data_IF_401051914554
#
_entry.id   IF_401051914554
#
_cell.length_a   1.000
_cell.length_b   1.000
_cell.length_c   1.000
_cell.angle_alpha   90.00
_cell.angle_beta   90.00
_cell.angle_gamma   90.00
#
_symmetry.space_group_name_H-M   'P 1'
#
loop_
_entity.id
_entity.type
_entity.pdbx_description
1 polymer ?
#
# COMPACT_ATOMS: atom_id res chain seq x y z
N UNK A 1 21.96 -12.13 -6.63
CA UNK A 1 21.46 -11.03 -5.78
C UNK A 1 20.34 -11.86 -4.97
N UNK A 2 20.28 -11.41 -4.04
CA UNK A 2 19.25 -11.76 -3.14
C UNK A 2 17.94 -11.19 -3.12
N UNK A 3 17.10 -12.38 -2.71
CA UNK A 3 15.63 -11.58 -3.11
C UNK A 3 15.26 -12.71 -2.13
N UNK A 4 14.16 -11.79 -1.35
CA UNK A 4 12.67 -12.73 -0.81
C UNK A 4 11.65 -12.96 -1.75
N UNK A 5 11.44 -14.78 -1.04
CA UNK A 5 10.79 -15.20 -1.60
C UNK A 5 10.06 -16.20 -0.78
N UNK A 6 8.33 -16.55 -1.22
CA UNK A 6 7.57 -17.71 -0.80
C UNK A 6 7.72 -18.79 -1.61
N UNK A 7 8.23 -19.99 -1.14
CA UNK A 7 8.50 -21.78 -1.55
C UNK A 7 7.47 -22.57 -0.86
N UNK A 8 7.08 -23.77 -1.66
CA UNK A 8 6.49 -24.82 -1.25
C UNK A 8 7.10 -25.51 -0.19
N UNK A 9 6.29 -25.71 1.16
CA UNK A 9 6.82 -26.36 2.23
C UNK A 9 7.60 -25.45 3.30
N UNK A 10 7.83 -24.22 2.90
CA UNK A 10 8.05 -23.37 4.05
C UNK A 10 6.86 -22.47 4.51
N UNK A 11 6.45 -21.85 5.65
CA UNK A 11 5.25 -21.37 6.05
C UNK A 11 5.73 -19.69 6.40
N UNK A 12 7.50 -19.67 5.93
CA UNK A 12 7.88 -18.45 6.68
C UNK A 12 8.68 -17.71 5.14
N UNK A 13 8.65 -16.68 4.75
CA UNK A 13 10.03 -16.35 3.84
C UNK A 13 10.83 -16.39 3.62
N UNK A 14 11.79 -16.69 2.57
CA UNK A 14 13.30 -17.34 2.29
C UNK A 14 13.73 -16.46 1.61
N UNK A 15 15.09 -16.11 2.08
CA UNK A 15 15.72 -14.76 1.40
C UNK A 15 16.93 -16.53 0.31
N UNK A 16 16.49 -15.84 -0.68
CA UNK A 16 17.20 -17.13 -1.74
C UNK A 16 17.94 -16.21 -2.79
N UNK A 17 19.11 -17.15 -3.79
CA UNK A 17 19.74 -16.46 -4.48
C UNK A 17 19.08 -16.28 -6.53
N UNK A 18 18.92 -15.10 -6.54
CA UNK A 18 18.51 -15.30 -7.50
C UNK A 18 19.53 -14.61 -9.00
N UNK A 19 18.98 -14.71 -10.41
CA UNK A 19 19.99 -14.26 -11.64
C UNK A 19 19.59 -12.82 -11.38
N UNK A 20 20.90 -12.08 -11.44
CA UNK A 20 20.47 -10.58 -12.25
C UNK A 20 19.97 -10.15 -13.00
N UNK A 21 18.80 -9.03 -12.69
CA UNK A 21 17.60 -9.26 -14.08
C UNK A 21 18.50 -8.15 -14.77
N UNK A 22 17.74 -8.08 -16.10
CA UNK A 22 18.36 -6.87 -17.09
C UNK A 22 16.71 -6.22 -17.74
N UNK A 23 16.80 -4.97 -17.32
CA UNK A 23 16.28 -4.02 -17.72
C UNK A 23 15.29 -4.11 -19.49
N UNK A 24 14.32 -4.38 -19.37
CA UNK A 24 13.20 -4.39 -20.60
C UNK A 24 12.89 -3.04 -21.07
N UNK A 25 12.73 -3.29 -22.50
CA UNK A 25 13.01 -1.90 -23.09
C UNK A 25 11.90 -0.81 -22.30
N UNK A 26 11.01 -1.03 -21.96
CA UNK A 26 10.08 0.24 -20.95
C UNK A 26 10.44 -0.10 -19.40
N UNK A 27 11.43 -0.89 -18.80
CA UNK A 27 11.49 -1.07 -17.57
C UNK A 27 12.82 -0.38 -16.82
N UNK A 28 12.79 -0.04 -15.45
CA UNK A 28 13.89 0.58 -15.12
C UNK A 28 14.47 -0.64 -13.55
N UNK A 29 15.93 -0.93 -13.94
CA UNK A 29 16.69 -1.62 -13.07
C UNK A 29 17.21 -1.01 -11.79
N UNK A 30 16.52 -0.94 -10.54
CA UNK A 30 16.69 0.05 -9.58
C UNK A 30 17.70 -0.99 -8.15
N UNK A 31 18.60 -0.15 -8.07
CA UNK A 31 19.05 -1.15 -6.87
C UNK A 31 18.69 -0.49 -5.42
N UNK A 32 17.83 -1.41 -4.81
CA UNK A 32 17.36 -1.14 -3.67
C UNK A 32 18.14 -0.87 -2.33
N UNK A 33 17.08 0.66 -1.50
CA UNK A 33 17.89 1.01 -0.55
C UNK A 33 16.58 0.58 0.14
N UNK A 34 15.25 0.80 0.03
CA UNK A 34 14.72 -0.17 1.26
C UNK A 34 12.92 -0.96 0.28
N UNK A 35 12.69 -2.18 0.97
CA UNK A 35 11.11 -2.29 0.31
C UNK A 35 10.29 -2.95 1.38
N UNK A 36 9.12 -2.34 1.11
CA UNK A 36 8.33 -2.30 2.74
C UNK A 36 7.56 -3.79 2.55
N UNK A 37 7.09 -4.36 3.67
CA UNK A 37 6.49 -5.31 4.28
C UNK A 37 4.90 -4.80 4.56
N UNK A 38 4.42 -5.56 3.49
CA UNK A 38 2.64 -4.86 4.20
C UNK A 38 1.76 -6.03 4.09
N UNK A 39 0.39 -6.01 4.54
CA UNK A 39 -0.23 -6.79 4.87
C UNK A 39 -0.66 -8.32 4.12
N UNK A 40 -0.67 -7.53 2.57
CA UNK A 40 -0.72 -8.49 1.28
C UNK A 40 0.43 -9.28 1.16
N UNK A 41 1.50 -8.81 1.29
CA UNK A 41 2.84 -9.69 1.71
C UNK A 41 2.93 -11.03 2.16
N UNK A 42 2.19 -10.85 3.43
CA UNK A 42 2.13 -11.45 4.45
C UNK A 42 1.51 -12.67 4.03
N UNK A 43 0.07 -12.19 3.55
CA UNK A 43 -0.89 -13.45 2.98
C UNK A 43 -0.47 -14.18 1.92
N UNK A 44 0.11 -13.41 0.62
CA UNK A 44 0.71 -13.94 -0.62
C UNK A 44 2.15 -15.18 -0.03
N UNK A 45 2.71 -14.98 1.12
CA UNK A 45 3.56 -16.05 1.86
C UNK A 45 3.13 -17.00 1.98
N UNK A 46 2.06 -17.06 2.73
CA UNK A 46 1.35 -18.19 3.15
C UNK A 46 1.01 -19.45 2.37
N UNK A 47 0.74 -20.76 2.49
CA UNK A 47 0.34 -21.71 1.50
C UNK A 47 -1.08 -21.13 1.02
N UNK A 48 -2.07 -20.84 1.87
CA UNK A 48 -3.60 -20.46 1.26
C UNK A 48 -3.38 -19.41 0.29
N UNK A 49 -2.63 -18.19 0.58
CA UNK A 49 -2.29 -17.01 -0.65
C UNK A 49 -1.10 -17.69 -1.59
N UNK A 50 -0.32 -18.18 -1.43
CA UNK A 50 -0.13 -18.67 -2.48
C UNK A 50 -0.67 -19.56 -3.53
N UNK A 51 -1.37 -20.34 -2.85
CA UNK A 51 -2.80 -21.17 -3.49
C UNK A 51 -3.97 -20.32 -4.39
N UNK A 52 -4.14 -18.98 -3.55
CA UNK A 52 -5.12 -17.99 -4.23
C UNK A 52 -4.22 -17.35 -5.32
N UNK A 53 -3.09 -17.14 -5.92
CA UNK A 53 -2.61 -16.74 -6.45
C UNK A 53 -1.92 -17.11 -7.68
N UNK A 54 -2.48 -18.67 -7.55
CA UNK A 54 -1.75 -20.05 -8.17
C UNK A 54 -0.22 -19.72 -8.68
N UNK A 55 0.43 -19.87 -7.79
CA UNK A 55 2.05 -19.49 -7.19
C UNK A 55 2.61 -20.27 -8.35
N UNK A 56 3.57 -20.41 -8.75
CA UNK A 56 4.45 -21.86 -9.53
C UNK A 56 5.37 -21.76 -8.00
N UNK A 57 6.66 -22.66 -8.59
CA UNK A 57 7.52 -23.08 -7.19
C UNK A 57 8.59 -22.39 -6.71
N UNK A 58 8.67 -21.09 -7.37
CA UNK A 58 8.66 -20.21 -6.77
C UNK A 58 7.78 -18.49 -6.75
N UNK A 59 7.96 -18.29 -5.55
CA UNK A 59 6.98 -16.77 -6.28
C UNK A 59 7.93 -15.16 -5.06
N UNK A 60 8.64 -14.83 -5.99
CA UNK A 60 8.77 -13.79 -5.27
C UNK A 60 7.83 -12.52 -3.95
N UNK A 61 8.36 -11.92 -3.68
CA UNK A 61 7.55 -11.35 -2.51
C UNK A 61 7.80 -9.70 -2.61
N UNK A 62 7.14 -8.55 -2.21
CA UNK A 62 7.09 -7.26 -1.99
C UNK A 62 6.72 -6.48 -3.31
N UNK A 63 5.73 -5.24 -2.48
CA UNK A 63 5.08 -4.81 -3.80
C UNK A 63 5.15 -3.32 -3.81
N UNK A 64 6.47 -2.59 -2.51
CA UNK A 64 7.25 -1.20 -2.66
C UNK A 64 8.38 -1.47 -2.90
N UNK A 65 9.14 -0.54 -2.95
CA UNK A 65 10.50 -0.43 -3.58
C UNK A 65 10.79 1.24 -3.06
N UNK A 66 11.95 1.45 -2.96
CA UNK A 66 12.75 2.71 -3.35
C UNK A 66 14.19 2.31 -3.20
N UNK A 67 15.21 3.45 -4.42
CA UNK A 67 16.32 2.63 -4.74
C UNK A 67 16.87 3.71 -6.12
N UNK A 68 17.69 3.37 -6.00
CA UNK A 68 18.91 4.25 -6.93
C UNK A 68 18.80 3.81 -8.58
N UNK A 69 18.32 4.05 -9.34
CA UNK A 69 18.17 3.50 -11.01
C UNK A 69 19.43 3.54 -11.16
N UNK A 70 20.34 2.20 -12.00
CA UNK A 70 21.09 1.44 -12.46
C UNK A 70 20.92 1.92 -14.01
N UNK A 71 19.81 1.04 -14.42
CA UNK A 71 19.85 1.29 -15.86
C UNK A 71 18.00 1.40 -16.38
N UNK A 72 18.21 1.87 -17.56
CA UNK A 72 16.74 2.40 -18.11
C UNK A 72 17.08 1.37 -19.87
N UNK A 73 15.46 1.44 -19.65
CA UNK A 73 15.47 0.70 -20.97
C UNK A 73 15.48 1.60 -21.78
N UNK A 74 15.40 0.89 -23.31
CA UNK A 74 15.52 2.41 -24.55
C UNK A 74 14.20 3.08 -24.74
N UNK A 75 13.30 2.60 -24.14
CA UNK A 75 11.73 3.85 -24.43
C UNK A 75 11.44 4.54 -23.25
N UNK A 76 12.48 4.48 -22.34
CA UNK A 76 12.23 4.90 -21.01
C UNK A 76 12.73 6.45 -20.99
N UNK A 77 12.00 7.31 -21.01
CA UNK A 77 11.97 8.98 -21.43
C UNK A 77 12.24 9.95 -20.04
N UNK A 78 11.38 9.44 -19.06
CA UNK A 78 10.72 10.41 -17.87
C UNK A 78 11.47 9.56 -16.41
N UNK A 79 12.58 8.88 -16.38
CA UNK A 79 13.76 8.06 -15.54
C UNK A 79 14.91 8.20 -16.17
N UNK A 80 15.89 8.90 -14.96
CA UNK A 80 17.33 8.58 -15.34
C UNK A 80 18.30 7.79 -14.55
N UNK A 81 19.33 7.31 -15.43
CA UNK A 81 20.03 6.64 -14.32
C UNK A 81 21.15 7.62 -13.12
N UNK A 82 20.99 7.04 -12.20
CA UNK A 82 21.12 7.71 -10.57
C UNK A 82 20.43 8.21 -10.15
N UNK A 83 19.43 8.93 -10.71
CA UNK A 83 17.57 8.81 -10.08
C UNK A 83 17.45 8.15 -8.66
N UNK A 84 16.74 9.00 -8.11
CA UNK A 84 16.67 7.86 -6.42
C UNK A 84 14.88 7.72 -6.93
N UNK A 85 14.65 7.03 -6.88
CA UNK A 85 12.45 6.47 -7.61
C UNK A 85 12.73 5.63 -6.16
N UNK A 86 10.73 5.89 -6.27
CA UNK A 86 9.78 5.37 -5.27
C UNK A 86 8.89 4.55 -6.37
N UNK A 87 8.43 3.27 -6.17
CA UNK A 87 7.79 2.84 -6.87
C UNK A 87 6.89 1.10 -6.05
N UNK A 88 5.59 0.98 -6.89
CA UNK A 88 5.02 0.06 -6.73
C UNK A 88 4.46 -1.42 -7.74
N UNK A 89 5.56 -2.61 -7.18
CA UNK A 89 4.80 -3.63 -8.22
C UNK A 89 3.63 -3.91 -8.37
N UNK A 90 2.98 -3.87 -8.80
CA UNK A 90 1.13 -4.38 -9.03
C UNK A 90 0.85 -5.75 -9.69
N UNK A 91 1.64 -6.12 -10.37
CA UNK A 91 2.32 -7.82 -10.49
C UNK A 91 1.90 -8.65 -9.08
N UNK A 92 0.97 -9.67 -8.96
CA UNK A 92 0.53 -10.54 -8.41
C UNK A 92 1.28 -11.89 -8.25
N UNK A 93 2.10 -12.25 -9.24
CA UNK A 93 3.18 -13.30 -9.52
C UNK A 93 4.22 -12.82 -10.14
N UNK A 94 5.24 -13.49 -9.79
CA UNK A 94 6.61 -13.07 -10.77
C UNK A 94 7.55 -13.54 -9.69
N UNK A 95 9.05 -14.49 -10.16
CA UNK A 95 10.18 -14.44 -8.94
C UNK A 95 10.90 -13.30 -9.05
N UNK A 96 10.60 -12.53 -9.60
CA UNK A 96 11.75 -11.15 -9.45
C UNK A 96 10.69 -9.98 -8.56
N UNK A 97 10.66 -9.85 -7.48
CA UNK A 97 9.65 -8.70 -7.00
C UNK A 97 10.79 -7.39 -6.09
N UNK A 98 9.87 -6.98 -5.22
CA UNK A 98 10.20 -5.78 -4.88
C UNK A 98 10.96 -6.06 -3.93
N UNK A 99 11.02 -6.99 -2.88
CA UNK A 99 12.03 -7.34 -2.25
C UNK A 99 13.18 -7.88 -2.17
N UNK A 100 14.32 -7.43 -2.85
CA UNK A 100 15.22 -7.71 -3.51
C UNK A 100 16.64 -6.68 -3.81
N UNK A 101 17.75 -7.56 -3.47
CA UNK A 101 18.55 -6.33 -3.86
C UNK A 101 18.83 -5.49 -4.73
N UNK A 102 18.00 -5.89 -6.20
CA UNK A 102 17.90 -5.36 -7.35
C UNK A 102 16.64 -5.95 -7.79
N UNK A 103 16.11 -4.38 -8.45
CA UNK A 103 14.35 -5.18 -8.43
C UNK A 103 14.00 -4.03 -10.07
N UNK A 104 13.36 -4.78 -10.77
CA UNK A 104 12.39 -4.47 -12.05
C UNK A 104 11.86 -3.98 -11.81
N UNK A 105 11.47 -2.59 -12.35
CA UNK A 105 9.93 -2.10 -12.75
C UNK A 105 9.68 -1.57 -14.23
N UNK A 106 8.19 -1.69 -14.87
CA UNK A 106 8.01 -0.49 -15.58
C UNK A 106 8.24 1.08 -15.45
N UNK A 107 8.55 1.26 -16.32
CA UNK A 107 8.82 3.16 -16.19
C UNK A 107 7.38 4.01 -15.45
N UNK A 108 6.35 3.78 -16.02
CA UNK A 108 4.98 3.94 -15.88
C UNK A 108 4.75 3.49 -14.13
N UNK A 109 5.15 2.57 -13.63
CA UNK A 109 5.17 2.03 -11.94
C UNK A 109 6.15 2.65 -10.97
N UNK A 110 6.93 3.85 -11.74
CA UNK A 110 7.75 4.73 -10.46
C UNK A 110 7.69 6.19 -10.72
N UNK A 111 8.05 6.83 -9.74
CA UNK A 111 8.21 8.11 -9.45
C UNK A 111 9.62 8.36 -8.87
N UNK A 112 10.46 9.80 -9.20
CA UNK A 112 11.45 10.59 -8.54
C UNK A 112 10.70 11.01 -7.15
N UNK A 113 12.02 10.49 -6.35
CA UNK A 113 11.52 11.01 -4.79
C UNK A 113 11.97 12.08 -5.12
N UNK A 114 11.08 13.33 -4.19
CA UNK A 114 11.34 14.34 -4.33
C UNK A 114 12.68 14.69 -3.46
N UNK A 115 13.08 16.31 -3.46
CA UNK A 115 13.96 16.19 -2.19
C UNK A 115 12.84 16.74 -0.88
N UNK A 116 13.91 16.59 0.26
CA UNK A 116 13.53 16.30 1.42
C UNK A 116 12.30 15.13 2.15
N UNK A 117 12.57 14.37 1.57
CA UNK A 117 12.05 12.90 1.62
C UNK A 117 12.68 11.70 1.67
N UNK A 118 13.30 11.11 3.05
CA UNK A 118 14.27 9.76 2.89
C UNK A 118 13.57 9.23 2.12
N UNK A 119 15.07 8.80 1.30
CA UNK A 119 14.82 7.61 0.70
C UNK A 119 14.38 6.42 0.68
N UNK A 120 14.77 6.27 2.15
CA UNK A 120 14.43 4.40 2.76
C UNK A 120 12.91 4.63 3.43
N UNK A 121 12.71 6.12 3.58
CA UNK A 121 10.90 6.20 3.85
C UNK A 121 10.16 5.96 2.93
N UNK A 122 10.44 6.47 1.88
CA UNK A 122 10.36 6.64 0.68
C UNK A 122 9.26 5.30 0.17
N UNK A 123 9.49 4.32 0.28
CA UNK A 123 9.44 2.77 0.18
C UNK A 123 8.15 2.60 0.98
N UNK A 124 8.00 3.06 1.94
CA UNK A 124 6.61 3.11 2.95
C UNK A 124 5.23 3.43 2.11
N UNK A 125 5.38 4.15 1.15
CA UNK A 125 4.35 5.32 0.58
C UNK A 125 3.84 4.67 -0.86
N UNK A 126 4.07 4.06 -1.75
CA UNK A 126 3.80 3.44 -2.84
C UNK A 126 2.52 2.77 -2.94
N UNK A 127 2.35 1.90 -2.59
CA UNK A 127 0.98 0.69 -2.45
C UNK A 127 -0.13 1.57 -1.29
N UNK A 128 0.45 1.96 -0.72
CA UNK A 128 -0.70 2.34 0.61
C UNK A 128 -1.24 4.06 0.11
N UNK A 129 -0.67 4.64 -0.36
CA UNK A 129 -0.76 5.90 -0.40
C UNK A 129 -1.54 5.74 -2.26
N UNK A 130 -1.10 5.05 -2.98
CA UNK A 130 -2.00 4.45 -4.32
C UNK A 130 -3.38 4.10 -4.20
N UNK A 131 -3.24 3.08 -2.93
CA UNK A 131 -4.28 2.46 -2.46
C UNK A 131 -5.50 3.74 -1.99
N UNK A 132 -5.03 4.15 -1.59
CA UNK A 132 -6.07 5.29 -0.48
C UNK A 132 -6.83 6.09 -1.58
N UNK A 133 -5.71 6.97 -2.37
CA UNK A 133 -6.30 7.77 -3.39
C UNK A 133 -7.21 6.97 -4.33
N UNK A 134 -6.39 5.72 -4.90
CA UNK A 134 -7.87 5.52 -5.81
C UNK A 134 -9.19 4.93 -5.08
N UNK A 135 -8.98 4.52 -4.15
CA UNK A 135 -10.16 4.15 -2.93
C UNK A 135 -10.64 5.43 -2.98
N UNK A 136 -10.29 6.27 -2.29
CA UNK A 136 -11.11 7.98 -2.58
C UNK A 136 -11.19 8.07 -3.85
N UNK A 137 -10.76 8.52 -5.14
CA UNK A 137 -11.71 8.24 -6.38
C UNK A 137 -13.06 7.55 -6.25
N UNK A 138 -13.01 6.01 -5.62
CA UNK A 138 -14.06 5.43 -5.99
C UNK A 138 -15.43 5.88 -5.10
N UNK A 139 -15.53 6.76 -4.32
CA UNK A 139 -16.27 7.09 -3.72
C UNK A 139 -17.11 8.42 -4.49
N UNK A 140 -16.83 8.70 -5.53
CA UNK A 140 -17.38 10.12 -5.77
C UNK A 140 -17.34 10.81 -5.21
N UNK A 141 -18.36 11.97 -5.82
CA UNK A 141 -18.65 13.19 -5.10
C UNK A 141 -18.43 13.59 -4.01
N UNK A 142 -17.68 14.53 -3.18
CA UNK A 142 -18.29 13.93 -1.83
C UNK A 142 -19.85 15.25 -1.51
N UNK A 143 -20.43 16.05 -2.27
CA UNK A 143 -21.04 17.22 -2.26
C UNK A 143 -22.26 17.15 -0.78
N UNK A 144 -20.90 17.44 0.08
CA UNK A 144 -21.34 17.91 1.45
C UNK A 144 -21.68 16.52 2.70
N UNK A 145 -21.52 15.44 1.46
CA UNK A 145 -21.69 13.73 2.54
C UNK A 145 -20.62 13.49 3.51
N UNK A 146 -20.98 12.64 4.29
CA UNK A 146 -19.83 12.14 5.38
C UNK A 146 -19.66 10.72 4.74
N UNK A 147 -18.03 10.54 5.06
CA UNK A 147 -17.40 9.84 5.35
C UNK A 147 -17.03 8.94 6.56
N UNK A 148 -17.10 7.76 7.25
CA UNK A 148 -16.04 6.84 7.93
C UNK A 148 -15.22 6.29 7.18
N UNK A 149 -13.73 6.32 8.06
CA UNK A 149 -12.45 5.57 7.49
C UNK A 149 -12.19 4.72 8.26
N UNK A 150 -12.63 3.15 8.47
CA UNK A 150 -12.39 2.44 9.15
C UNK A 150 -10.83 2.43 8.96
N UNK A 151 -10.01 1.65 10.01
CA UNK A 151 -8.44 1.71 10.21
C UNK A 151 -7.89 2.96 9.97
N UNK A 152 -8.35 4.13 10.56
CA UNK A 152 -7.86 5.64 9.82
C UNK A 152 -6.33 6.03 10.35
N UNK A 153 -6.40 4.70 11.92
CA UNK A 153 -4.47 4.79 12.25
C UNK A 153 -3.45 3.86 11.95
N UNK A 154 -4.03 3.15 10.67
CA UNK A 154 -3.00 2.41 9.72
C UNK A 154 -2.20 3.10 8.94
N UNK A 155 -1.94 2.51 7.96
CA UNK A 155 -1.19 3.18 6.57
C UNK A 155 -1.91 3.20 5.54
N UNK A 156 -2.84 2.71 4.78
CA UNK A 156 -4.30 3.00 4.01
C UNK A 156 -4.85 4.13 4.61
N UNK A 157 -5.82 3.73 5.55
CA UNK A 157 -6.41 4.80 6.40
C UNK A 157 -6.00 5.92 6.24
N UNK A 158 -4.95 6.15 6.95
CA UNK A 158 -4.34 7.12 7.73
C UNK A 158 -4.08 8.35 6.26
N UNK A 159 -3.73 7.37 5.30
CA UNK A 159 -3.41 8.23 3.82
C UNK A 159 -4.80 8.80 3.22
N UNK A 160 -5.92 7.69 3.49
CA UNK A 160 -7.45 8.02 2.90
C UNK A 160 -8.11 9.05 3.81
N UNK A 161 -7.64 9.25 5.29
CA UNK A 161 -8.38 10.33 5.79
C UNK A 161 -8.15 11.79 5.17
N UNK A 162 -6.37 11.89 4.80
CA UNK A 162 -5.98 13.11 4.80
C UNK A 162 -6.73 13.44 2.96
N UNK A 163 -6.59 12.37 2.06
CA UNK A 163 -6.89 12.29 0.65
C UNK A 163 -8.46 13.23 0.60
N UNK A 164 -9.25 12.18 1.70
CA UNK A 164 -10.39 12.23 1.47
C UNK A 164 -11.33 14.02 1.74
N UNK A 165 -10.22 14.02 2.57
CA UNK A 165 -10.55 15.62 3.56
C UNK A 165 -10.06 16.53 2.42
N UNK A 166 -8.64 16.59 1.74
CA UNK A 166 -8.56 17.44 0.66
C UNK A 166 -9.57 17.31 -0.54
N UNK A 167 -9.85 16.28 -0.39
CA UNK A 167 -11.59 16.23 -2.17
C UNK A 167 -12.38 16.96 -1.37
N UNK A 168 -12.62 17.07 0.10
CA UNK A 168 -14.33 17.98 0.44
C UNK A 168 -15.19 17.37 0.95
N UNK A 169 -14.64 15.73 2.15
CA UNK A 169 -15.58 15.22 2.53
C UNK A 169 -15.34 15.53 4.30
N UNK A 170 -16.59 15.54 4.13
CA UNK A 170 -16.64 15.02 5.98
C UNK A 170 -16.30 13.85 6.73
N UNK A 171 -15.05 13.83 7.25
CA UNK A 171 -14.70 12.53 7.36
C UNK A 171 -13.99 12.18 8.62
N UNK A 172 -15.08 11.29 9.80
CA UNK A 172 -14.70 10.47 10.65
C UNK A 172 -13.72 9.30 10.32
N UNK A 173 -12.73 9.18 11.31
CA UNK A 173 -11.74 7.86 11.38
C UNK A 173 -12.16 7.44 12.26
N UNK A 174 -12.50 6.34 12.18
CA UNK A 174 -12.57 4.94 13.01
C UNK A 174 -11.40 4.13 13.27
N UNK A 175 -10.88 4.02 14.39
CA UNK A 175 -9.40 3.44 14.81
C UNK A 175 -9.76 3.22 16.54
N UNK A 176 -8.48 2.75 17.15
CA UNK A 176 -8.00 2.55 18.44
C UNK A 176 -7.78 4.05 19.35
N UNK A 177 -8.13 3.81 20.07
CA UNK A 177 -8.15 4.90 21.84
C UNK A 177 -6.65 5.31 21.00
N UNK A 178 -5.76 5.50 21.30
CA UNK A 178 -4.37 5.39 20.66
C UNK A 178 -4.32 5.92 19.59
N UNK A 179 -5.10 5.74 18.37
CA UNK A 179 -5.22 6.65 17.00
C UNK A 179 -5.26 8.11 16.90
N UNK A 180 -6.30 8.52 18.19
CA UNK A 180 -7.33 9.79 18.35
C UNK A 180 -6.42 10.80 17.97
N UNK A 181 -5.39 11.18 18.33
CA UNK A 181 -4.04 12.07 17.91
C UNK A 181 -3.72 12.17 16.53
N UNK A 182 -3.17 11.17 16.03
CA UNK A 182 -2.93 11.08 14.61
C UNK A 182 -4.27 11.09 13.81
N UNK A 183 -4.94 10.43 13.80
CA UNK A 183 -6.62 10.95 13.10
C UNK A 183 -6.66 12.28 13.36
N UNK A 184 -6.76 13.32 14.30
CA UNK A 184 -7.27 14.79 14.78
C UNK A 184 -6.43 15.52 14.08
N UNK A 185 -4.81 15.07 13.76
CA UNK A 185 -4.02 16.02 13.29
C UNK A 185 -4.18 15.78 11.85
N UNK A 186 -4.50 15.37 11.11
CA UNK A 186 -5.19 15.75 9.34
C UNK A 186 -5.84 16.11 9.75
N UNK A 187 -6.87 17.03 10.61
CA UNK A 187 -8.30 17.67 11.09
C UNK A 187 -9.81 16.79 10.21
N UNK A 188 -9.78 15.71 11.20
CA UNK A 188 -10.54 14.50 10.42
C UNK A 188 -11.30 14.60 11.75
N UNK A 189 -12.31 14.41 12.30
CA UNK A 189 -13.00 13.66 13.52
C UNK A 189 -12.36 12.08 14.05
N UNK A 190 -12.65 11.57 14.95
CA UNK A 190 -11.93 10.56 15.39
C UNK A 190 -13.03 9.77 16.13
N UNK A 191 -13.25 8.52 16.19
CA UNK A 191 -14.19 7.65 17.04
C UNK A 191 -13.19 6.61 17.20
N UNK A 192 -13.32 5.93 18.34
CA UNK A 192 -13.39 4.52 19.01
C UNK A 192 -14.89 3.75 18.75
N UNK A 193 -15.71 4.30 18.39
CA UNK A 193 -16.90 3.42 18.36
C UNK A 193 -18.21 4.37 17.62
N UNK A 194 -18.06 3.73 16.41
CA UNK A 194 -18.91 4.28 15.07
C UNK A 194 -20.09 3.90 15.37
N UNK A 195 -21.06 5.24 14.61
CA UNK A 195 -22.69 5.05 15.53
C UNK A 195 -22.71 4.47 13.64
N UNK A 196 -24.11 3.48 13.75
CA UNK A 196 -24.71 2.18 12.71
C UNK A 196 -25.57 3.55 12.13
N UNK A 197 -25.36 2.95 10.57
CA UNK A 197 -26.67 3.59 9.10
C UNK A 197 -26.30 5.42 9.50
N UNK A 198 -25.08 6.16 9.93
CA UNK A 198 -24.77 7.34 10.12
C UNK A 198 -23.85 8.20 9.42
N UNK A 199 -23.49 6.95 8.28
CA UNK A 199 -22.49 7.61 7.49
C UNK A 199 -22.94 7.67 6.04
N UNK A 200 -23.21 8.19 4.84
CA UNK A 200 -23.26 8.08 3.78
C UNK A 200 -22.17 7.18 2.62
N UNK A 201 -20.97 7.25 3.39
CA UNK A 201 -19.98 6.65 2.70
C UNK A 201 -19.04 5.77 4.02
N UNK A 202 -18.58 4.60 3.62
CA UNK A 202 -17.35 4.26 4.33
C UNK A 202 -16.19 3.44 3.12
N UNK A 203 -15.07 3.75 3.69
CA UNK A 203 -13.57 3.12 3.25
C UNK A 203 -13.44 2.57 4.15
N UNK A 204 -13.01 0.81 3.58
CA UNK A 204 -12.97 0.17 4.25
C UNK A 204 -11.50 -0.12 4.91
N UNK A 205 -10.33 0.78 5.41
CA UNK A 205 -9.30 0.44 5.76
C UNK A 205 -8.83 -0.61 6.68
N UNK A 206 -9.74 -1.15 7.67
CA UNK A 206 -9.48 -2.16 7.97
C UNK A 206 -9.60 -3.42 8.08
N UNK A 207 -10.38 -4.01 6.54
CA UNK A 207 -11.21 -4.79 6.35
C UNK A 207 -12.32 -5.31 7.39
N UNK A 208 -13.10 -4.66 7.53
CA UNK A 208 -14.21 -5.41 8.56
C UNK A 208 -15.51 -5.73 7.32
N UNK A 209 -15.02 -5.68 6.20
CA UNK A 209 -15.88 -6.14 4.91
C UNK A 209 -17.71 -6.13 5.38
N UNK A 210 -18.18 -7.10 5.79
CA UNK A 210 -19.36 -7.46 6.00
C UNK A 210 -20.09 -6.22 7.02
N UNK A 211 -19.31 -6.56 8.28
CA UNK A 211 -19.23 -5.29 9.20
C UNK A 211 -19.78 -4.23 9.07
N UNK A 212 -18.68 -3.49 8.27
CA UNK A 212 -18.73 -2.29 7.59
C UNK A 212 -19.57 -1.44 6.95
N UNK A 213 -20.36 -2.48 6.27
CA UNK A 213 -22.04 -2.30 5.93
C UNK A 213 -22.78 -1.55 7.21
N UNK A 214 -22.47 -1.99 8.01
CA UNK A 214 -23.81 -1.65 9.45
C UNK A 214 -23.63 0.02 9.54
N UNK A 215 -22.39 0.83 9.37
CA UNK A 215 -22.03 1.73 9.48
C UNK A 215 -22.77 3.03 8.31
N UNK A 216 -23.57 2.18 7.47
CA UNK A 216 -23.98 3.11 5.79
C UNK A 216 -25.14 3.25 6.59
N UNK A 217 -25.67 3.99 6.19
CA UNK A 217 -27.16 4.48 5.53
C UNK A 217 -27.56 4.08 4.20
N UNK A 218 -29.03 3.71 4.21
CA UNK A 218 -29.60 3.24 3.20
C UNK A 218 -29.30 3.62 1.67
N UNK A 219 -28.56 3.08 0.59
CA UNK A 219 -28.23 3.63 -0.74
C UNK A 219 -27.03 4.29 -0.70
N UNK A 220 -26.06 4.53 0.56
CA UNK A 220 -25.02 4.91 0.36
C UNK A 220 -23.63 3.89 -0.32
N UNK A 221 -22.23 4.30 0.34
CA UNK A 221 -21.06 4.32 -0.65
C UNK A 221 -20.65 3.07 0.28
N UNK A 222 -19.83 2.07 -0.16
CA UNK A 222 -18.99 1.27 0.56
C UNK A 222 -17.77 0.90 -0.57
N UNK A 223 -16.44 1.13 0.22
CA UNK A 223 -15.24 1.19 -0.69
C UNK A 223 -14.18 -0.03 0.23
N UNK A 224 -14.14 -1.13 -0.19
CA UNK A 224 -12.69 -1.84 0.43
C UNK A 224 -11.85 -1.95 -0.31
N UNK A 225 -10.31 -2.50 0.27
CA UNK A 225 -9.29 -2.40 0.21
C UNK A 225 -8.62 -4.15 -0.04
N UNK A 226 -10.03 -4.67 -0.27
CA UNK A 226 -9.93 -6.19 -0.46
C UNK A 226 -10.68 -7.01 -1.62
N UNK A 227 -10.03 -6.80 -2.74
CA UNK A 227 -10.69 -7.12 -4.18
C UNK A 227 -11.24 -8.29 -4.21
N UNK A 228 -10.28 -9.48 -3.89
CA UNK A 228 -10.44 -11.03 -3.51
C UNK A 228 -11.58 -11.46 -2.77
N UNK A 229 -12.25 -10.81 -1.88
CA UNK A 229 -12.91 -11.07 -0.86
C UNK A 229 -14.50 -10.13 -1.13
N UNK A 230 -15.24 -10.33 -1.92
CA UNK A 230 -16.23 -9.02 -2.47
C UNK A 230 -17.38 -9.42 -1.66
N UNK A 231 -18.08 -7.89 -0.77
CA UNK A 231 -18.77 -7.87 -0.13
C UNK A 231 -20.40 -7.99 -0.90
N UNK A 232 -21.26 -8.93 0.24
CA UNK A 232 -22.38 -8.80 -0.69
C UNK A 232 -23.49 -7.76 -0.52
N UNK A 233 -24.02 -6.94 -1.33
CA UNK A 233 -24.71 -5.65 -1.22
C UNK A 233 -26.10 -5.86 -0.46
N UNK A 234 -26.52 -5.17 0.16
CA UNK A 234 -27.81 -4.78 0.98
C UNK A 234 -28.16 -3.62 0.95
N UNK A 235 -29.74 -3.51 1.18
CA UNK A 235 -30.55 -2.15 1.76
C UNK A 235 -29.92 -1.01 0.68
N UNK A 236 -29.99 -1.13 -0.50
CA UNK A 236 -29.41 -0.22 -1.95
C UNK A 236 -28.11 0.47 -1.67
N UNK A 237 -27.38 -0.38 -0.70
CA UNK A 237 -25.45 0.38 -0.46
C UNK A 237 -24.83 -0.24 -1.95
N UNK A 238 -24.07 0.46 -2.60
CA UNK A 238 -23.11 0.47 -3.40
C UNK A 238 -21.75 -0.07 -3.11
N UNK A 239 -21.41 -0.93 -3.27
CA UNK A 239 -20.42 -1.91 -3.23
C UNK A 239 -19.59 -2.26 -3.78
N UNK A 240 -18.16 -1.96 -3.62
CA UNK A 240 -16.85 -1.84 -4.70
C UNK A 240 -15.88 -2.06 -3.61
N UNK A 241 -14.72 -2.09 -4.25
CA UNK A 241 -13.09 -2.37 -3.95
C UNK A 241 -12.32 -1.89 -4.95
N UNK A 242 -11.00 -1.26 -4.26
CA UNK A 242 -10.05 -0.25 -4.94
C UNK A 242 -9.38 -2.09 -5.10
N UNK A 243 -8.81 -2.43 -6.20
CA UNK A 243 -8.16 -3.14 -7.03
C UNK A 243 -6.38 -1.83 -7.58
N UNK A 244 -5.58 -1.91 -7.13
CA UNK A 244 -4.30 -0.85 -6.89
C UNK A 244 -3.78 -1.44 -8.31
N UNK A 245 -3.93 -0.02 -9.04
CA UNK A 245 -2.78 0.33 -10.73
C UNK A 245 -1.98 1.22 -10.01
N UNK A 246 -0.87 0.97 -11.03
CA UNK A 246 0.44 1.20 -10.87
C UNK A 246 -0.43 3.01 -12.05
N UNK A 247 0.45 3.72 -10.79
CA UNK A 247 0.37 5.44 -11.37
C UNK A 247 1.91 6.66 -11.57
N UNK A 248 2.92 6.36 -12.44
CA UNK A 248 4.01 7.57 -12.06
C UNK A 248 3.45 8.28 -12.04
N UNK A 249 2.59 9.09 -12.26
CA UNK A 249 2.46 11.00 -12.18
C UNK A 249 1.58 10.74 -10.60
N UNK A 250 0.20 10.02 -10.57
CA UNK A 250 0.03 9.95 -9.27
C UNK A 250 0.59 9.65 -8.07
N UNK A 251 1.81 9.21 -8.32
CA UNK A 251 2.57 8.54 -7.29
C UNK A 251 3.36 9.73 -6.62
N UNK A 252 3.98 10.40 -7.97
CA UNK A 252 4.60 11.66 -8.01
C UNK A 252 4.26 12.72 -7.02
N UNK A 253 2.92 12.85 -7.43
CA UNK A 253 1.56 13.83 -6.24
C UNK A 253 2.02 13.52 -5.06
N UNK A 254 2.00 11.98 -4.55
CA UNK A 254 1.78 11.81 -3.30
C UNK A 254 2.96 12.06 -2.79
N UNK A 255 4.12 11.51 -3.30
CA UNK A 255 5.72 11.80 -2.95
C UNK A 255 5.40 13.53 -2.33
N UNK A 256 5.22 14.13 -3.71
CA UNK A 256 5.43 15.33 -3.03
C UNK A 256 4.19 16.39 -2.04
N UNK A 257 3.45 15.69 -1.72
CA UNK A 257 2.43 15.72 -0.11
C UNK A 257 2.65 15.28 0.73
N UNK A 258 3.55 14.25 0.34
CA UNK A 258 4.41 13.69 1.91
C UNK A 258 5.43 14.42 2.40
N UNK A 259 6.69 15.52 1.62
CA UNK A 259 7.45 16.25 1.65
C UNK A 259 6.56 17.54 2.34
N UNK A 260 5.50 18.18 1.92
CA UNK A 260 4.93 18.67 2.49
C UNK A 260 3.65 18.70 3.90
N UNK A 261 4.54 17.31 4.73
CA UNK A 261 3.47 16.46 6.03
C UNK A 261 2.01 16.47 5.61
N UNK A 262 1.51 16.63 4.52
CA UNK A 262 0.05 16.75 4.25
C UNK A 262 -0.55 15.07 4.39
N UNK A 263 0.84 14.56 3.46
CA UNK A 263 0.28 13.06 3.56
C UNK A 263 1.34 12.46 4.97
N UNK A 264 1.51 11.49 6.07
CA UNK A 264 2.48 11.51 6.90
C UNK A 264 2.79 9.94 6.49
N UNK A 265 4.44 10.53 6.40
CA UNK A 265 5.19 9.07 5.97
C UNK A 265 5.44 8.25 7.46
N UNK A 266 4.50 7.44 7.62
CA UNK A 266 4.91 6.54 8.82
C UNK A 266 5.81 4.73 8.96
N UNK A 267 6.72 5.17 9.68
CA UNK A 267 8.06 3.96 9.47
C UNK A 267 7.69 3.01 10.68
N UNK A 268 7.22 2.02 10.69
CA UNK A 268 7.24 1.39 12.05
C UNK A 268 8.59 0.36 12.42
N UNK A 269 9.65 0.48 11.68
CA UNK A 269 11.13 0.15 12.07
C UNK A 269 11.51 -0.58 10.26
N UNK A 270 13.18 -0.49 10.37
CA UNK A 270 14.13 -0.91 9.89
C UNK A 270 14.29 -2.37 9.81
N UNK A 271 14.78 -3.32 8.64
CA UNK A 271 15.47 -4.53 8.77
C UNK A 271 16.54 -4.45 7.90
N UNK A 272 17.38 -5.63 8.15
CA UNK A 272 17.94 -6.33 7.20
C UNK A 272 17.30 -7.08 6.36
N UNK A 273 17.22 -6.86 4.93
CA UNK A 273 16.39 -8.27 3.89
C UNK A 273 17.00 -9.17 4.64
N UNK A 274 17.90 -9.59 5.08
CA UNK A 274 18.37 -11.78 5.81
C UNK A 274 17.25 -11.76 7.17
N UNK A 275 16.79 -10.11 7.74
CA UNK A 275 15.78 -10.63 8.64
C UNK A 275 14.34 -10.45 8.12
N UNK A 276 13.89 -10.97 6.86
CA UNK A 276 12.40 -11.02 6.48
C UNK A 276 11.74 -11.58 7.17
N UNK A 277 11.98 -12.96 7.65
CA UNK A 277 10.77 -13.61 8.02
C UNK A 277 10.53 -12.81 9.36
N UNK A 278 11.45 -12.73 10.44
CA UNK A 278 10.99 -11.87 11.77
C UNK A 278 9.88 -10.50 11.60
N UNK A 279 10.23 -9.80 10.08
CA UNK A 279 9.74 -8.35 9.93
C UNK A 279 8.06 -9.35 9.23
N UNK A 280 8.20 -10.49 8.63
CA UNK A 280 6.62 -10.66 8.23
C UNK A 280 6.27 -10.92 9.17
N UNK A 281 6.15 -11.89 10.33
CA UNK A 281 5.89 -12.44 11.83
C UNK A 281 5.42 -11.39 12.61
N UNK A 282 6.38 -10.09 12.66
CA UNK A 282 5.77 -8.70 13.02
C UNK A 282 4.38 -7.87 12.47
N UNK A 283 4.44 -8.11 11.18
CA UNK A 283 3.26 -7.05 9.82
C UNK A 283 2.48 -8.28 9.99
N UNK A 284 2.30 -9.46 10.22
CA UNK A 284 1.18 -10.76 10.39
C UNK A 284 0.56 -10.99 11.90
N UNK A 285 1.27 -10.13 12.83
CA UNK A 285 0.89 -9.87 13.97
C UNK A 285 -0.27 -9.00 14.14
N UNK A 286 -0.26 -8.07 13.42
CA UNK A 286 -0.89 -6.70 13.06
C UNK A 286 -0.55 -5.93 14.14
N UNK A 287 -1.63 -4.35 14.52
CA UNK A 287 -1.31 -3.74 15.25
C UNK A 287 -0.67 -2.56 15.11
N UNK A 288 0.98 -2.72 13.68
CA UNK A 288 1.60 -1.92 13.62
C UNK A 288 0.87 -0.49 12.99
N UNK A 289 1.73 0.40 13.05
CA UNK A 289 1.63 2.08 12.53
C UNK A 289 2.89 2.57 12.11
N UNK A 290 2.49 2.33 10.97
CA UNK A 290 3.26 2.47 9.59
C UNK A 290 3.72 1.46 9.38
N UNK A 291 4.79 1.18 8.21
CA UNK A 291 5.33 0.12 7.21
C UNK A 291 6.70 -0.27 8.13
N UNK A 292 6.90 -1.79 8.19
CA UNK A 292 8.32 -2.13 8.21
C UNK A 292 8.94 -2.32 6.80
N UNK A 293 10.38 -1.68 6.85
CA UNK A 293 11.04 -1.81 5.69
C UNK A 293 12.19 -2.71 6.07
N UNK A 294 12.27 -3.70 4.78
CA UNK A 294 13.78 -4.83 4.41
C UNK A 294 14.60 -3.78 3.77
N UNK A 295 15.95 -3.56 4.03
CA UNK A 295 17.34 -3.06 3.88
C UNK A 295 18.13 -3.88 3.31
N UNK A 296 19.21 -3.82 2.05
CA UNK A 296 19.86 -5.02 1.59
C UNK A 296 21.07 -5.23 2.81
#
# INVERSE_FOLDING_TARGET
MRSVHSLPGHDEPQVVEVPTPQAAPAQVLIETLAAAVNPVDVFVATGAGRGAVNAGDRLGLGWDVSGRVLAVGDQVTTIAVGDVVAGVDDVMVGENRAQADLVLLDADAVAVVPDGLDPVDAASIPLNSLTAAQAVDLLGDPDGRTLLVTGAGGAVGGYAVALARSAGWTVTGLGRPGDEEFVRSTGADFTADAERAAYDAVLDGAVLQQEGLAFIRDGGTFVGVQPSAPVPTERGITVTAVKVVRDASRLAELLDRSVTGELAVRVAGTAPLADAATVYAKVGSGGQRGRWLLVP
#
